data_IF_018024821553
#
_entry.id   IF_018024821553
#
_cell.length_a   1.000
_cell.length_b   1.000
_cell.length_c   1.000
_cell.angle_alpha   90.00
_cell.angle_beta   90.00
_cell.angle_gamma   90.00
#
_symmetry.space_group_name_H-M   'P 1'
#
loop_
_entity.id
_entity.type
_entity.pdbx_description
1 polymer ?
#
# COMPACT_ATOMS: atom_id res chain seq x y z
N UNK A 1 -50.70 31.09 10.32
CA UNK A 1 -50.36 31.39 9.15
C UNK A 1 -49.21 32.89 9.29
N UNK A 2 -48.12 32.97 8.08
CA UNK A 2 -46.96 33.86 8.22
C UNK A 2 -45.93 33.35 8.84
N UNK A 3 -44.73 32.93 8.50
CA UNK A 3 -43.94 33.05 7.55
C UNK A 3 -42.65 34.08 7.65
N UNK A 4 -41.71 33.58 8.10
CA UNK A 4 -40.69 34.83 7.32
C UNK A 4 -39.58 33.65 7.04
N UNK A 5 -39.72 33.94 5.83
CA UNK A 5 -38.21 33.08 4.92
C UNK A 5 -37.41 34.09 4.74
N UNK A 6 -36.08 33.97 5.07
CA UNK A 6 -35.01 35.52 4.96
C UNK A 6 -34.01 34.63 3.29
N UNK A 7 -34.20 35.24 2.59
CA UNK A 7 -33.67 35.39 1.49
C UNK A 7 -32.26 35.57 1.16
N UNK A 8 -31.16 34.76 0.98
CA UNK A 8 -29.77 35.18 1.01
C UNK A 8 -29.44 35.13 -0.56
N UNK A 9 -29.57 36.65 -1.33
CA UNK A 9 -29.01 36.62 -2.22
C UNK A 9 -28.28 35.99 -3.16
N UNK A 10 -27.91 35.42 -4.24
CA UNK A 10 -26.77 35.04 -5.44
C UNK A 10 -26.68 36.39 -6.01
N UNK A 11 -25.05 36.95 -6.00
CA UNK A 11 -24.48 37.73 -6.60
C UNK A 11 -23.78 36.98 -8.04
N UNK A 12 -24.24 36.74 -9.21
CA UNK A 12 -23.90 36.95 -10.57
C UNK A 12 -23.44 38.07 -11.54
N UNK A 13 -21.89 37.75 -11.17
CA UNK A 13 -21.14 39.01 -11.79
C UNK A 13 -20.76 38.57 -13.22
N UNK A 14 -21.39 39.32 -14.39
CA UNK A 14 -21.27 38.96 -16.02
C UNK A 14 -20.70 40.36 -16.31
N UNK A 15 -19.53 39.83 -17.49
CA UNK A 15 -19.70 41.11 -18.67
C UNK A 15 -18.28 41.82 -18.98
N UNK A 16 -17.94 42.38 -19.88
CA UNK A 16 -17.80 41.68 -21.37
C UNK A 16 -16.35 41.99 -21.84
N UNK A 17 -15.85 41.47 -22.65
CA UNK A 17 -15.83 42.00 -24.54
C UNK A 17 -14.54 42.78 -24.58
N UNK A 18 -13.44 41.98 -25.43
CA UNK A 18 -13.38 42.65 -27.02
C UNK A 18 -11.81 42.11 -27.66
N UNK A 19 -11.78 42.30 -28.45
CA UNK A 19 -11.43 41.16 -29.76
C UNK A 19 -9.93 41.82 -30.57
N UNK A 20 -9.32 40.84 -30.66
CA UNK A 20 -7.93 41.20 -32.11
C UNK A 20 -6.25 41.44 -31.69
N UNK A 21 -5.67 40.67 -32.03
CA UNK A 21 -4.38 40.44 -33.01
C UNK A 21 -3.35 41.39 -32.13
N UNK A 22 -2.39 40.42 -31.90
CA UNK A 22 -1.08 40.37 -33.08
C UNK A 22 -0.16 39.72 -32.12
N UNK A 23 0.49 38.17 -33.16
CA UNK A 23 1.85 37.82 -33.12
C UNK A 23 2.97 38.83 -33.60
N UNK A 24 4.49 38.28 -33.69
CA UNK A 24 5.16 37.44 -32.38
C UNK A 24 6.25 37.73 -32.14
N UNK A 25 7.17 36.97 -30.35
CA UNK A 25 8.36 37.21 -30.69
C UNK A 25 8.51 36.39 -28.96
N UNK A 26 9.23 34.96 -29.85
CA UNK A 26 10.35 34.30 -28.43
C UNK A 26 10.68 34.80 -27.28
N UNK A 27 10.13 33.83 -26.24
CA UNK A 27 11.05 32.90 -25.96
C UNK A 27 10.53 31.92 -24.55
N UNK A 28 11.51 30.76 -24.68
CA UNK A 28 11.49 29.54 -24.10
C UNK A 28 10.86 29.47 -22.45
N UNK A 29 10.22 28.13 -22.17
CA UNK A 29 10.94 27.59 -21.39
C UNK A 29 9.70 26.13 -21.20
N UNK A 30 9.41 25.20 -22.43
CA UNK A 30 8.74 23.82 -21.92
C UNK A 30 8.96 22.90 -21.64
N UNK A 31 9.08 22.36 -21.06
CA UNK A 31 10.06 20.82 -20.46
C UNK A 31 9.17 20.17 -21.20
N UNK A 32 9.97 19.08 -22.01
CA UNK A 32 10.04 18.01 -22.94
C UNK A 32 9.52 16.24 -22.28
N UNK A 33 7.88 16.12 -22.83
CA UNK A 33 7.04 14.93 -22.28
C UNK A 33 8.56 13.75 -22.65
N UNK A 34 7.60 12.49 -21.46
CA UNK A 34 9.23 11.55 -21.45
C UNK A 34 9.32 10.24 -22.26
N UNK A 35 8.28 10.71 -23.65
CA UNK A 35 8.38 9.34 -24.53
C UNK A 35 8.30 9.17 -26.04
N UNK A 36 9.52 10.48 -26.40
CA UNK A 36 9.84 9.99 -27.95
C UNK A 36 11.16 9.51 -27.71
N UNK A 37 11.07 8.35 -27.81
CA UNK A 37 12.09 7.57 -28.04
C UNK A 37 11.91 7.32 -29.87
N UNK A 38 13.06 8.24 -30.16
CA UNK A 38 13.50 7.85 -31.82
C UNK A 38 14.37 9.25 -31.91
N UNK A 39 16.23 8.34 -31.40
CA UNK A 39 17.24 9.31 -31.83
C UNK A 39 18.48 8.71 -32.06
N UNK A 40 18.52 7.96 -33.46
CA UNK A 40 19.66 7.88 -34.24
C UNK A 40 21.20 8.25 -33.70
N UNK A 41 21.45 6.94 -34.29
CA UNK A 41 22.96 6.19 -34.06
C UNK A 41 23.76 6.61 -35.45
N UNK A 42 24.71 7.93 -35.47
CA UNK A 42 25.51 7.96 -36.31
C UNK A 42 26.58 8.52 -35.74
N UNK A 43 27.85 7.76 -35.62
CA UNK A 43 29.24 7.64 -35.60
C UNK A 43 30.15 7.13 -36.61
N UNK A 44 30.77 7.94 -36.98
CA UNK A 44 31.32 7.85 -38.22
C UNK A 44 32.89 7.58 -37.65
N UNK A 45 33.83 6.61 -37.98
CA UNK A 45 35.08 7.21 -37.62
C UNK A 45 36.35 5.59 -38.18
N UNK A 46 36.60 5.94 -39.11
CA UNK A 46 37.46 4.92 -39.77
C UNK A 46 38.71 4.29 -39.09
N UNK A 47 39.22 3.48 -38.99
CA UNK A 47 40.45 2.31 -39.06
C UNK A 47 41.70 2.92 -38.57
N UNK A 48 42.54 2.69 -38.04
CA UNK A 48 43.96 2.26 -37.95
C UNK A 48 44.59 1.19 -37.41
N UNK A 49 45.58 0.43 -37.78
CA UNK A 49 46.29 -1.08 -37.75
C UNK A 49 47.14 -0.76 -36.22
N UNK A 50 47.59 -1.84 -35.22
CA UNK A 50 48.88 -2.22 -35.22
C UNK A 50 48.73 -2.78 -33.56
N UNK A 51 49.34 -3.91 -33.26
CA UNK A 51 49.87 -4.39 -32.37
C UNK A 51 49.48 -5.06 -31.51
N UNK A 52 49.53 -6.86 -31.70
CA UNK A 52 49.75 -7.74 -30.35
C UNK A 52 50.59 -7.07 -28.68
N UNK A 53 49.55 -7.09 -27.68
CA UNK A 53 50.31 -7.88 -26.04
C UNK A 53 49.50 -8.10 -25.40
N UNK A 54 49.82 -9.40 -24.83
CA UNK A 54 48.54 -9.74 -24.37
C UNK A 54 49.15 -9.27 -22.80
N UNK A 55 47.55 -8.63 -22.29
CA UNK A 55 47.46 -8.59 -21.08
C UNK A 55 45.95 -9.13 -20.81
N UNK A 56 46.24 -10.22 -19.75
CA UNK A 56 44.52 -10.66 -18.93
C UNK A 56 43.70 -9.98 -18.69
N UNK A 57 42.54 -9.74 -19.20
CA UNK A 57 41.19 -8.58 -19.10
C UNK A 57 40.97 -9.82 -17.19
N UNK A 58 41.58 -8.95 -16.66
CA UNK A 58 40.71 -8.84 -15.30
C UNK A 58 39.27 -8.66 -15.72
N UNK A 59 38.09 -9.43 -15.70
CA UNK A 59 37.33 -9.33 -15.56
C UNK A 59 36.86 -8.12 -15.04
N UNK A 60 36.86 -6.91 -14.45
CA UNK A 60 35.90 -6.13 -13.80
C UNK A 60 34.84 -6.68 -14.04
N UNK A 61 33.73 -7.56 -13.37
CA UNK A 61 32.65 -7.30 -12.91
C UNK A 61 31.52 -5.94 -13.50
N UNK A 62 30.85 -5.87 -13.98
CA UNK A 62 29.97 -4.24 -14.30
C UNK A 62 29.60 -4.34 -12.81
N UNK A 63 29.18 -3.11 -12.39
CA UNK A 63 29.49 -2.46 -10.88
C UNK A 63 27.81 -3.14 -10.69
N UNK A 64 26.91 -3.51 -11.70
CA UNK A 64 25.54 -4.41 -11.31
C UNK A 64 25.24 -5.91 -11.66
N UNK A 65 26.48 -6.61 -11.76
CA UNK A 65 26.38 -7.64 -12.19
C UNK A 65 26.78 -8.80 -11.11
N UNK A 66 26.88 -7.98 -9.98
CA UNK A 66 27.05 -8.74 -8.75
C UNK A 66 25.64 -8.44 -7.93
N UNK A 67 24.57 -8.29 -8.47
CA UNK A 67 23.56 -8.46 -7.36
C UNK A 67 23.54 -10.10 -7.38
N UNK A 68 24.12 -10.11 -5.81
CA UNK A 68 24.73 -11.83 -5.98
C UNK A 68 22.99 -12.80 -5.70
N UNK A 69 23.02 -13.22 -7.04
CA UNK A 69 21.47 -14.21 -6.75
C UNK A 69 21.49 -15.16 -5.88
N UNK A 70 22.80 -15.65 -5.71
CA UNK A 70 23.07 -16.84 -5.34
C UNK A 70 22.74 -16.37 -3.55
N UNK A 71 23.31 -15.01 -3.21
CA UNK A 71 23.06 -14.98 -2.01
C UNK A 71 21.63 -14.81 -1.51
N UNK A 72 20.63 -14.18 -2.44
CA UNK A 72 19.68 -13.88 -2.20
C UNK A 72 18.53 -14.94 -2.60
N UNK A 73 19.02 -16.19 -2.87
CA UNK A 73 18.23 -17.30 -3.47
C UNK A 73 18.86 -18.51 -1.66
N UNK A 74 20.09 -18.39 -0.94
CA UNK A 74 20.44 -19.37 -0.03
C UNK A 74 19.63 -18.10 1.05
N UNK A 75 19.33 -16.97 1.25
CA UNK A 75 18.56 -16.31 1.93
C UNK A 75 17.18 -16.81 1.93
N UNK A 76 16.48 -16.82 0.71
CA UNK A 76 15.10 -17.38 0.45
C UNK A 76 15.13 -18.94 1.09
N UNK A 77 16.23 -19.52 0.93
CA UNK A 77 15.99 -21.34 1.52
C UNK A 77 16.38 -20.74 2.63
N UNK A 78 16.92 -20.05 3.76
CA UNK A 78 17.26 -19.76 5.06
C UNK A 78 15.80 -19.37 5.53
N UNK A 79 14.94 -18.59 4.82
CA UNK A 79 13.74 -18.03 5.59
C UNK A 79 12.38 -19.23 5.12
N UNK A 80 12.80 -19.94 4.43
CA UNK A 80 11.83 -21.42 4.28
C UNK A 80 12.01 -22.67 5.28
N UNK A 81 13.46 -22.60 5.40
CA UNK A 81 14.16 -23.61 6.58
C UNK A 81 13.57 -23.18 8.02
N UNK A 82 13.25 -21.40 8.43
CA UNK A 82 12.72 -21.06 9.63
C UNK A 82 13.76 -20.64 10.04
N UNK A 83 15.22 -20.85 9.48
CA UNK A 83 16.41 -20.55 10.28
C UNK A 83 16.88 -18.73 10.95
N UNK A 84 15.93 -18.38 11.90
CA UNK A 84 16.35 -17.05 11.82
C UNK A 84 17.96 -16.27 12.25
N UNK A 85 19.22 -17.45 12.39
CA UNK A 85 19.95 -17.05 12.96
C UNK A 85 20.60 -16.52 11.45
N UNK A 86 20.71 -18.10 10.74
CA UNK A 86 21.69 -17.57 9.23
C UNK A 86 21.19 -16.48 8.02
N UNK A 87 19.57 -16.24 8.59
CA UNK A 87 19.11 -14.89 7.97
C UNK A 87 19.62 -13.40 8.64
N UNK A 88 19.66 -13.62 9.94
CA UNK A 88 20.57 -12.58 10.57
C UNK A 88 21.95 -12.15 9.77
N UNK A 89 22.83 -13.73 9.88
CA UNK A 89 24.19 -13.33 9.28
C UNK A 89 24.47 -12.85 7.91
N UNK A 90 23.24 -13.72 7.01
CA UNK A 90 23.08 -12.98 6.04
C UNK A 90 22.66 -11.44 5.68
N UNK A 91 21.67 -11.00 6.35
CA UNK A 91 21.27 -9.78 6.88
C UNK A 91 22.40 -9.00 7.34
N UNK A 92 23.09 -9.16 8.00
CA UNK A 92 24.78 -8.72 8.55
C UNK A 92 25.58 -8.28 7.48
N UNK A 93 25.87 -9.00 6.32
CA UNK A 93 26.54 -8.82 5.10
C UNK A 93 26.01 -8.07 4.00
N UNK A 94 24.83 -8.18 4.46
CA UNK A 94 23.50 -6.64 3.31
C UNK A 94 23.49 -7.11 1.76
N UNK A 95 22.94 -7.86 2.18
CA UNK A 95 22.37 -8.96 0.42
C UNK A 95 21.27 -7.71 0.32
N UNK A 96 21.18 -7.20 -1.00
CA UNK A 96 19.93 -6.05 -1.82
C UNK A 96 19.12 -7.20 -2.49
N UNK A 97 17.88 -6.86 -1.44
CA UNK A 97 17.04 -7.55 -2.24
C UNK A 97 16.10 -6.43 -3.27
N UNK A 98 16.26 -6.97 -4.38
CA UNK A 98 15.50 -5.91 -5.33
C UNK A 98 13.62 -6.54 -4.95
N UNK A 99 13.26 -5.08 -5.57
CA UNK A 99 11.97 -5.18 -5.41
C UNK A 99 10.73 -6.59 -5.98
N UNK A 100 11.53 -7.09 -7.23
CA UNK A 100 11.00 -8.36 -7.72
C UNK A 100 10.90 -9.29 -6.93
N UNK A 101 12.40 -9.65 -5.65
CA UNK A 101 12.07 -10.51 -4.60
C UNK A 101 11.64 -10.48 -2.85
N UNK A 102 10.95 -8.97 -3.10
CA UNK A 102 10.04 -8.34 -1.58
C UNK A 102 9.19 -9.86 -1.31
N UNK A 103 8.78 -10.38 -2.09
CA UNK A 103 7.96 -11.44 -1.78
C UNK A 103 8.57 -12.47 -0.30
N UNK A 104 9.81 -12.32 -0.26
CA UNK A 104 10.72 -13.14 0.75
C UNK A 104 10.35 -12.63 1.40
N UNK A 105 9.82 -11.09 1.98
CA UNK A 105 9.64 -10.56 3.23
C UNK A 105 8.19 -11.27 3.81
N UNK A 106 7.06 -11.28 2.54
CA UNK A 106 6.20 -11.84 2.81
C UNK A 106 6.24 -13.17 3.68
N UNK A 107 6.87 -14.12 3.04
CA UNK A 107 7.21 -15.40 3.52
C UNK A 107 8.14 -15.66 5.01
N UNK A 108 9.12 -14.75 5.01
CA UNK A 108 9.77 -14.22 6.33
C UNK A 108 8.29 -14.59 7.36
N UNK A 109 7.20 -13.41 7.21
CA UNK A 109 6.05 -13.37 8.21
C UNK A 109 5.29 -14.13 8.39
N UNK A 110 5.17 -15.35 7.73
CA UNK A 110 4.67 -16.61 8.26
C UNK A 110 5.58 -17.74 8.58
N UNK A 111 7.26 -17.29 8.85
CA UNK A 111 7.97 -18.17 9.92
C UNK A 111 7.47 -17.13 11.33
N UNK A 112 6.85 -16.19 11.17
CA UNK A 112 6.95 -15.65 12.70
C UNK A 112 7.88 -14.45 13.00
N UNK A 113 7.52 -13.61 14.13
CA UNK A 113 8.58 -12.10 14.21
C UNK A 113 9.51 -12.36 14.54
N UNK A 114 9.97 -13.09 15.19
CA UNK A 114 11.60 -13.17 14.98
C UNK A 114 12.42 -13.40 13.86
N UNK A 115 11.47 -13.67 13.06
CA UNK A 115 12.33 -13.50 11.53
C UNK A 115 12.26 -12.34 10.94
N UNK A 116 11.26 -11.46 11.27
CA UNK A 116 11.08 -10.08 10.94
C UNK A 116 11.98 -9.38 11.21
N UNK A 117 12.58 -9.52 12.74
CA UNK A 117 14.02 -8.92 13.55
C UNK A 117 15.04 -9.81 12.94
N UNK A 118 15.60 -10.53 12.13
CA UNK A 118 16.60 -10.83 11.89
C UNK A 118 16.81 -9.78 10.82
N UNK A 119 15.61 -9.68 9.76
CA UNK A 119 16.34 -8.57 8.62
C UNK A 119 16.37 -7.23 8.59
N UNK A 120 16.19 -7.03 10.87
CA UNK A 120 16.32 -5.20 10.87
C UNK A 120 17.79 -4.84 10.69
N UNK A 121 18.61 -5.96 10.40
CA UNK A 121 19.94 -5.66 10.65
C UNK A 121 20.26 -5.17 9.44
N UNK A 122 19.84 -5.72 8.31
CA UNK A 122 20.47 -5.28 6.64
C UNK A 122 19.61 -3.86 6.69
N UNK A 123 20.44 -2.94 6.19
CA UNK A 123 20.43 -1.66 6.24
C UNK A 123 19.71 -1.03 4.90
N UNK A 124 19.45 -1.99 4.16
CA UNK A 124 18.70 -2.17 2.79
C UNK A 124 17.70 -2.60 2.33
N UNK A 125 16.85 -3.10 3.91
CA UNK A 125 15.39 -3.77 3.86
C UNK A 125 14.73 -2.48 4.25
N UNK A 126 14.04 -2.21 2.88
CA UNK A 126 12.47 -2.02 3.12
C UNK A 126 11.32 -2.14 2.93
N UNK A 127 10.51 -2.23 4.17
CA UNK A 127 9.60 -3.91 4.02
C UNK A 127 7.77 -2.84 3.51
N UNK A 128 8.26 -1.76 3.83
CA UNK A 128 7.09 -0.65 3.25
C UNK A 128 6.75 -0.63 1.67
N UNK A 129 7.71 -1.36 0.86
CA UNK A 129 8.10 -1.07 -0.47
C UNK A 129 6.92 -2.30 -1.10
N UNK A 130 5.97 -2.01 -2.09
CA UNK A 130 4.67 -2.70 -2.75
C UNK A 130 5.48 -4.27 -3.00
N UNK A 131 4.55 -4.88 -2.97
CA UNK A 131 5.19 -6.19 -2.90
C UNK A 131 4.37 -6.59 -4.58
N UNK A 132 5.05 -7.23 -5.33
CA UNK A 132 5.11 -7.83 -6.75
C UNK A 132 3.42 -9.32 -6.42
N UNK A 133 2.24 -8.62 -6.36
CA UNK A 133 1.14 -9.80 -6.01
C UNK A 133 0.22 -9.27 -6.91
N UNK A 134 -1.08 -9.88 -6.86
CA UNK A 134 -1.78 -9.98 -8.11
C UNK A 134 -3.10 -8.68 -7.77
N UNK A 135 -3.36 -8.50 -5.98
CA UNK A 135 -3.68 -7.57 -5.94
C UNK A 135 -3.34 -6.15 -5.96
N UNK A 136 -1.63 -5.82 -5.84
CA UNK A 136 -1.33 -5.11 -5.15
C UNK A 136 -0.96 -4.16 -3.88
N UNK A 137 -0.14 -3.73 -3.57
CA UNK A 137 0.25 -3.25 -2.00
C UNK A 137 1.31 -3.61 -1.55
N UNK A 138 1.52 -2.84 -0.46
CA UNK A 138 2.99 -3.30 0.58
C UNK A 138 2.40 -4.78 1.18
N UNK A 139 3.46 -4.96 1.96
CA UNK A 139 3.64 -6.78 2.75
C UNK A 139 2.33 -6.37 3.54
N UNK A 140 1.84 -5.35 4.87
CA UNK A 140 0.68 -5.37 5.58
C UNK A 140 -0.23 -5.54 5.40
N UNK A 141 -0.73 -5.27 3.60
CA UNK A 141 -1.79 -5.75 3.05
C UNK A 141 -1.65 -6.82 2.83
N UNK A 142 -1.09 -7.61 2.36
CA UNK A 142 -1.37 -9.04 2.08
C UNK A 142 -1.30 -9.85 3.12
N UNK A 143 -0.38 -9.59 4.26
CA UNK A 143 -0.64 -10.09 6.02
C UNK A 143 -1.97 -9.93 6.51
N UNK A 144 -2.90 -8.47 6.21
CA UNK A 144 -4.00 -8.62 6.52
C UNK A 144 -5.06 -9.54 6.08
N UNK A 145 -5.13 -9.67 4.85
CA UNK A 145 -5.85 -10.65 4.36
C UNK A 145 -5.66 -11.97 4.21
N UNK A 146 -4.49 -12.41 4.53
CA UNK A 146 -3.84 -13.98 4.49
C UNK A 146 -4.01 -14.37 6.01
N UNK A 147 -5.00 -15.81 5.75
CA UNK A 147 -5.93 -16.31 6.58
C UNK A 147 -4.96 -16.58 8.52
N UNK A 148 -5.73 -16.14 9.26
CA UNK A 148 -4.68 -16.57 10.75
C UNK A 148 -4.46 -18.03 10.90
N UNK A 149 -4.68 -18.83 10.44
CA UNK A 149 -4.27 -20.51 9.96
C UNK A 149 -2.99 -20.76 9.59
N UNK A 150 -2.27 -19.75 8.66
CA UNK A 150 -1.33 -19.60 8.17
C UNK A 150 -0.04 -18.96 9.38
N UNK A 151 -0.51 -18.37 9.86
CA UNK A 151 -0.06 -17.85 11.15
C UNK A 151 0.54 -18.91 12.12
N UNK A 152 1.45 -19.49 12.29
CA UNK A 152 1.39 -21.22 13.26
C UNK A 152 1.80 -20.21 14.07
N UNK A 153 2.76 -18.97 14.66
CA UNK A 153 2.91 -17.97 15.89
C UNK A 153 2.55 -16.67 16.00
N UNK A 154 1.44 -16.98 15.28
CA UNK A 154 0.41 -15.90 15.82
C UNK A 154 0.54 -14.58 14.80
N UNK A 155 -0.70 -14.12 14.23
CA UNK A 155 -0.56 -13.20 12.96
C UNK A 155 -1.20 -12.13 13.75
N UNK A 156 -1.06 -11.39 15.11
CA UNK A 156 -0.89 -10.63 15.62
C UNK A 156 0.60 -10.18 15.97
N UNK A 157 1.20 -11.04 16.47
CA UNK A 157 2.29 -10.25 17.18
C UNK A 157 3.40 -10.33 15.47
N UNK A 158 3.25 -11.42 14.63
CA UNK A 158 3.94 -10.81 13.43
C UNK A 158 3.44 -9.58 12.59
N UNK A 159 2.45 -8.99 12.57
CA UNK A 159 2.04 -7.28 12.80
C UNK A 159 2.14 -6.46 13.58
N UNK A 160 2.68 -6.99 14.79
CA UNK A 160 2.87 -6.01 15.57
C UNK A 160 4.88 -5.75 15.62
N UNK A 161 5.57 -6.75 14.96
CA UNK A 161 6.78 -6.66 14.81
C UNK A 161 6.88 -5.69 13.16
N UNK A 162 6.00 -6.16 12.08
CA UNK A 162 6.39 -5.29 11.20
C UNK A 162 5.76 -4.18 11.55
N UNK A 163 4.92 -3.85 12.14
CA UNK A 163 4.83 -1.99 12.62
C UNK A 163 5.83 -1.36 13.56
N UNK A 164 6.48 -2.16 14.23
CA UNK A 164 7.56 -1.48 14.67
C UNK A 164 8.89 -1.32 13.99
N UNK A 165 8.74 -1.71 12.70
CA UNK A 165 9.67 -1.50 11.85
C UNK A 165 9.85 0.22 10.90
N UNK A 166 8.30 0.69 11.82
CA UNK A 166 8.23 2.58 11.40
C UNK A 166 7.42 1.95 9.74
N UNK A 167 6.84 0.78 9.37
CA UNK A 167 6.33 0.77 8.39
C UNK A 167 4.63 1.38 8.35
N UNK A 168 4.53 2.07 7.05
CA UNK A 168 3.36 2.89 6.83
C UNK A 168 2.33 1.76 6.84
N UNK A 169 0.82 1.89 7.63
CA UNK A 169 -0.13 1.02 7.29
C UNK A 169 -1.03 1.47 6.64
N UNK A 170 -1.16 2.62 6.31
CA UNK A 170 -2.19 3.22 5.19
C UNK A 170 -1.09 3.11 3.89
N UNK A 171 -1.23 2.09 3.54
CA UNK A 171 -0.74 1.34 1.99
C UNK A 171 -1.87 0.80 0.91
N UNK A 172 -2.74 1.53 0.17
CA UNK A 172 -3.39 1.14 -0.64
C UNK A 172 -3.19 0.29 -1.76
N UNK A 173 -4.04 -0.83 -1.74
CA UNK A 173 -3.97 -1.72 -2.99
C UNK A 173 -4.52 -1.28 -4.22
N UNK A 174 -4.58 -2.09 -5.45
CA UNK A 174 -4.95 -1.68 -6.42
C UNK A 174 -6.42 -1.62 -6.97
N UNK A 175 -7.09 -2.10 -5.33
CA UNK A 175 -8.28 -1.69 -5.59
C UNK A 175 -9.24 -0.13 -4.34
N UNK A 176 -7.79 0.20 -3.87
CA UNK A 176 -7.95 1.55 -3.19
C UNK A 176 -8.09 0.98 -1.55
N UNK A 177 -7.93 -0.48 -1.45
CA UNK A 177 -8.19 -0.49 0.32
C UNK A 177 -6.73 -0.63 0.84
N UNK A 178 -6.89 0.15 2.33
CA UNK A 178 -5.88 0.13 2.75
C UNK A 178 -6.50 -0.86 4.37
N UNK A 179 -5.26 -1.19 5.00
CA UNK A 179 -5.42 -1.58 5.90
C UNK A 179 -6.81 -1.82 6.85
N UNK A 180 -7.77 -0.67 7.03
CA UNK A 180 -9.07 -0.60 7.55
C UNK A 180 -10.27 -1.44 6.68
N UNK A 181 -9.80 -1.08 5.55
CA UNK A 181 -11.11 -1.89 4.76
C UNK A 181 -10.40 -3.25 4.04
N UNK A 182 -9.44 -4.02 4.50
CA UNK A 182 -9.01 -5.25 4.78
C UNK A 182 -9.95 -5.88 5.71
N UNK A 183 -9.37 -5.21 7.11
CA UNK A 183 -10.07 -5.94 8.21
C UNK A 183 -11.45 -5.69 8.05
N UNK A 184 -12.12 -4.50 7.86
CA UNK A 184 -13.58 -4.70 7.85
C UNK A 184 -14.69 -5.31 7.12
N UNK A 185 -13.56 -5.89 6.06
CA UNK A 185 -14.08 -6.51 4.90
C UNK A 185 -14.03 -8.24 5.77
N UNK A 186 -13.38 -8.81 6.97
CA UNK A 186 -12.28 -9.83 7.21
C UNK A 186 -13.57 -10.14 7.74
N UNK A 187 -14.06 -12.08 7.77
CA UNK A 187 -14.57 -12.50 8.52
C UNK A 187 -13.93 -13.12 9.72
N UNK A 188 -12.53 -12.70 9.90
CA UNK A 188 -11.93 -13.53 10.85
C UNK A 188 -12.39 -12.87 12.40
N UNK A 189 -11.99 -13.89 13.46
CA UNK A 189 -12.65 -13.38 14.60
C UNK A 189 -11.47 -12.45 15.12
N UNK A 190 -10.15 -12.70 15.04
CA UNK A 190 -9.34 -11.77 15.06
C UNK A 190 -9.11 -10.52 14.41
N UNK A 191 -9.97 -9.79 13.39
CA UNK A 191 -10.37 -8.88 12.94
C UNK A 191 -10.02 -7.90 13.65
N UNK A 192 -11.51 -7.83 14.76
CA UNK A 192 -11.84 -6.51 15.78
C UNK A 192 -9.85 -6.39 16.63
N UNK A 193 -9.56 -7.45 16.78
CA UNK A 193 -8.55 -6.89 17.84
C UNK A 193 -7.49 -6.38 17.18
N UNK A 194 -7.43 -6.83 15.78
CA UNK A 194 -6.56 -5.87 14.91
C UNK A 194 -6.93 -4.55 14.71
N UNK A 195 -8.18 -4.45 14.24
CA UNK A 195 -8.73 -2.84 14.38
C UNK A 195 -8.56 -2.16 15.13
N UNK A 196 -8.80 -2.82 16.63
CA UNK A 196 -8.29 -2.06 17.76
C UNK A 196 -6.47 -1.66 18.33
N UNK A 197 -5.54 -2.40 17.59
CA UNK A 197 -4.12 -2.27 17.06
C UNK A 197 -3.77 -1.58 16.33
N UNK A 198 -4.68 -1.40 15.43
CA UNK A 198 -4.43 -0.06 14.22
C UNK A 198 -4.87 1.18 15.00
N UNK A 199 -6.46 1.28 15.44
CA UNK A 199 -6.81 2.66 15.77
C UNK A 199 -6.48 2.81 17.29
N UNK A 200 -6.67 1.67 18.26
CA UNK A 200 -6.73 2.44 19.41
C UNK A 200 -5.26 2.36 20.60
N UNK A 201 -4.06 1.93 19.34
CA UNK A 201 -2.64 1.62 19.91
C UNK A 201 -2.38 1.01 21.43
N UNK A 202 -2.81 0.36 21.28
CA UNK A 202 -3.00 -0.39 22.73
C UNK A 202 -1.48 -1.64 22.71
N UNK A 203 -0.76 -1.26 23.60
CA UNK A 203 0.35 -1.93 24.36
C UNK A 203 1.86 -2.62 23.32
N UNK A 204 1.50 -2.45 22.32
CA UNK A 204 2.53 -2.29 21.19
C UNK A 204 3.80 -1.56 20.73
N UNK A 205 3.83 0.15 21.23
CA UNK A 205 4.68 0.77 21.35
C UNK A 205 4.92 1.20 20.14
N UNK A 206 3.67 1.50 18.91
CA UNK A 206 3.66 1.97 17.88
C UNK A 206 2.45 2.81 17.80
N UNK A 207 2.75 3.89 18.64
CA UNK A 207 2.03 5.11 18.95
C UNK A 207 1.73 5.90 17.64
N UNK A 208 2.43 5.88 16.83
CA UNK A 208 2.63 6.29 15.20
C UNK A 208 1.16 5.70 14.25
N UNK A 209 1.41 4.39 14.46
CA UNK A 209 -0.12 3.89 13.49
C UNK A 209 -1.52 4.31 14.00
N UNK A 210 -1.53 4.77 15.25
CA UNK A 210 -2.89 5.15 15.21
C UNK A 210 -3.37 6.33 14.51
N UNK A 211 -2.24 7.40 15.22
CA UNK A 211 -2.08 9.05 14.09
C UNK A 211 -2.10 8.96 12.18
N UNK A 212 -1.72 7.86 12.04
CA UNK A 212 -1.65 7.33 10.76
C UNK A 212 -3.29 7.09 10.07
N UNK A 213 -3.52 6.11 11.24
CA UNK A 213 -5.14 5.26 10.58
C UNK A 213 -6.16 6.62 11.06
N UNK A 214 -6.41 7.34 11.80
CA UNK A 214 -7.47 8.29 12.13
C UNK A 214 -7.85 9.07 10.69
N UNK A 215 -6.92 9.85 10.52
CA UNK A 215 -7.57 10.94 9.24
C UNK A 215 -8.26 9.70 8.01
N UNK A 216 -7.49 8.36 7.75
CA UNK A 216 -7.84 8.02 6.90
C UNK A 216 -9.34 7.16 7.38
N UNK A 217 -9.43 6.64 7.86
CA UNK A 217 -10.78 6.32 8.80
C UNK A 217 -11.87 6.28 7.96
N UNK A 218 -12.18 7.74 7.08
CA UNK A 218 -13.24 8.19 6.15
C UNK A 218 -13.31 7.45 4.79
N UNK A 219 -11.48 6.97 4.51
CA UNK A 219 -11.29 7.18 2.95
C UNK A 219 -12.28 5.97 2.09
N UNK A 220 -12.52 6.40 0.99
CA UNK A 220 -13.14 5.58 0.49
C UNK A 220 -12.40 4.35 -0.77
N UNK A 221 -12.73 3.50 -0.80
CA UNK A 221 -11.75 2.51 -2.07
C UNK A 221 -12.28 3.40 -3.19
N UNK A 222 -11.64 2.44 -4.47
CA UNK A 222 -12.16 2.92 -5.51
C UNK A 222 -13.28 2.09 -5.90
N UNK A 223 -14.32 2.63 -6.75
CA UNK A 223 -15.38 1.91 -7.07
C UNK A 223 -15.30 0.48 -7.65
N UNK A 224 -15.68 -0.33 -7.44
CA UNK A 224 -15.79 -1.78 -8.48
C UNK A 224 -16.34 -1.44 -9.70
N UNK A 225 -16.34 -2.73 -10.33
CA UNK A 225 -16.81 -2.49 -11.96
C UNK A 225 -18.25 -2.21 -12.12
N UNK A 226 -19.19 -1.23 -12.04
CA UNK A 226 -20.73 -1.26 -11.84
C UNK A 226 -21.22 -0.56 -11.25
N UNK A 227 -20.21 0.11 -10.25
CA UNK A 227 -20.43 1.12 -9.00
C UNK A 227 -20.10 2.60 -9.19
N UNK A 228 -20.67 3.45 -8.93
CA UNK A 228 -20.35 4.94 -9.06
C UNK A 228 -19.83 5.52 -7.90
N UNK A 229 -19.78 4.12 -6.82
CA UNK A 229 -19.15 4.84 -5.73
C UNK A 229 -18.17 3.86 -5.15
N UNK A 230 -17.48 3.93 -4.04
CA UNK A 230 -16.27 3.43 -3.49
C UNK A 230 -17.09 3.31 -1.46
N UNK A 231 -16.54 2.14 -0.97
CA UNK A 231 -16.83 1.85 0.11
C UNK A 231 -15.96 2.11 0.96
N UNK A 232 -16.22 2.39 2.27
CA UNK A 232 -15.74 3.14 3.31
C UNK A 232 -15.99 2.03 4.31
N UNK A 233 -14.15 1.92 5.32
CA UNK A 233 -14.18 0.86 5.97
C UNK A 233 -15.80 0.46 7.27
N UNK A 234 -16.01 1.55 7.30
CA UNK A 234 -17.76 1.38 8.01
C UNK A 234 -18.97 0.60 6.93
N UNK A 235 -18.94 0.96 6.05
CA UNK A 235 -19.70 0.49 5.10
C UNK A 235 -19.62 -1.00 5.06
N UNK A 236 -18.29 -1.24 4.42
CA UNK A 236 -17.67 -2.72 4.56
C UNK A 236 -18.05 -3.59 5.71
N UNK A 237 -17.90 -2.68 6.73
CA UNK A 237 -18.06 -3.50 8.20
C UNK A 237 -19.50 -3.85 8.32
N UNK A 238 -20.34 -3.06 8.40
CA UNK A 238 -22.19 -3.24 7.70
C UNK A 238 -22.19 -4.36 6.94
N UNK A 239 -21.58 -4.37 5.84
CA UNK A 239 -21.58 -5.44 4.90
C UNK A 239 -21.17 -6.81 5.10
N UNK A 240 -20.39 -7.05 6.05
CA UNK A 240 -19.92 -8.51 6.38
C UNK A 240 -20.49 -8.49 8.12
N UNK A 241 -21.67 -7.55 8.52
CA UNK A 241 -22.23 -7.98 9.81
C UNK A 241 -21.15 -7.70 10.85
N UNK A 242 -19.90 -7.18 10.97
CA UNK A 242 -19.04 -7.38 11.69
C UNK A 242 -19.04 -6.07 12.90
N UNK A 243 -20.10 -6.23 13.95
CA UNK A 243 -20.50 -5.86 14.89
C UNK A 243 -19.73 -4.96 15.60
N UNK A 244 -18.65 -5.45 15.96
CA UNK A 244 -17.39 -5.26 16.79
C UNK A 244 -16.60 -4.43 15.86
N UNK A 245 -16.06 -4.67 14.68
CA UNK A 245 -15.45 -2.97 13.96
C UNK A 245 -16.16 -2.14 13.74
N UNK A 246 -17.98 -2.13 13.64
CA UNK A 246 -18.33 -1.32 13.32
C UNK A 246 -18.32 -0.25 14.50
N UNK A 247 -18.13 -1.03 15.65
CA UNK A 247 -18.01 -0.15 16.88
C UNK A 247 -16.74 0.34 17.60
N UNK A 248 -16.30 -0.02 17.11
CA UNK A 248 -14.86 0.27 16.84
C UNK A 248 -14.20 1.46 15.87
N UNK A 249 -14.76 1.26 14.66
CA UNK A 249 -15.12 2.63 13.82
C UNK A 249 -15.55 3.72 14.32
N UNK A 250 -16.63 3.24 14.78
CA UNK A 250 -17.44 4.49 15.38
C UNK A 250 -16.95 5.19 16.54
N UNK A 251 -16.70 4.68 17.34
CA UNK A 251 -15.52 4.98 18.17
C UNK A 251 -14.51 5.46 18.24
N UNK A 252 -14.05 5.71 17.34
CA UNK A 252 -12.38 6.52 16.68
C UNK A 252 -12.99 7.40 15.52
N UNK A 253 -14.17 7.81 15.08
CA UNK A 253 -14.83 8.85 14.49
C UNK A 253 -14.98 8.58 13.14
N UNK A 254 -14.91 7.39 12.70
CA UNK A 254 -16.31 7.08 11.49
C UNK A 254 -17.22 7.76 11.16
N UNK A 255 -17.32 8.42 10.60
CA UNK A 255 -18.68 9.47 9.76
C UNK A 255 -19.31 8.10 9.33
N UNK A 256 -20.81 7.75 9.89
CA UNK A 256 -22.15 6.72 9.48
C UNK A 256 -22.90 7.26 8.29
N UNK A 257 -22.54 8.85 8.03
CA UNK A 257 -23.67 9.11 6.81
C UNK A 257 -22.55 9.25 5.79
N UNK A 258 -21.41 8.37 5.53
CA UNK A 258 -20.18 8.05 4.91
C UNK A 258 -21.09 7.09 3.79
N UNK A 259 -21.76 7.52 2.57
CA UNK A 259 -22.33 7.18 1.36
C UNK A 259 -21.26 5.88 0.89
N UNK A 260 -21.85 4.43 0.65
CA UNK A 260 -20.95 3.70 0.18
C UNK A 260 -21.14 3.06 -1.81
N UNK A 261 -20.74 1.75 -2.10
CA UNK A 261 -21.03 1.50 -3.27
C UNK A 261 -22.73 1.78 -3.81
N UNK A 262 -23.64 1.90 -3.21
CA UNK A 262 -25.05 1.41 -3.77
C UNK A 262 -25.79 2.97 -3.47
N UNK A 263 -24.77 4.14 -3.56
CA UNK A 263 -25.50 5.09 -2.39
C UNK A 263 -26.14 5.22 -1.05
N UNK A 264 -25.72 4.44 -0.62
CA UNK A 264 -26.30 3.66 0.75
C UNK A 264 -25.43 4.50 1.72
N UNK A 265 -26.15 4.80 3.13
CA UNK A 265 -25.66 4.87 3.91
C UNK A 265 -24.71 3.44 4.50
N UNK A 266 -24.28 3.66 5.47
CA UNK A 266 -24.02 2.21 6.97
C UNK A 266 -25.59 1.38 7.60
N UNK A 267 -26.41 3.14 7.74
CA UNK A 267 -27.62 2.71 8.28
C UNK A 267 -28.54 1.90 7.38
N UNK A 268 -28.45 2.69 6.08
CA UNK A 268 -29.53 2.25 5.27
C UNK A 268 -29.62 0.91 4.65
N UNK A 269 -27.67 0.54 4.85
CA UNK A 269 -27.19 -1.12 4.51
C UNK A 269 -27.74 -1.93 5.31
N UNK A 270 -27.82 -1.72 6.65
CA UNK A 270 -28.01 -2.32 8.15
C UNK A 270 -29.15 -2.96 7.98
N UNK A 271 -30.27 -2.11 7.72
CA UNK A 271 -31.84 -2.04 7.55
C UNK A 271 -32.01 -2.81 6.15
N UNK A 272 -31.92 -2.51 5.39
CA UNK A 272 -32.11 -3.96 3.62
C UNK A 272 -31.60 -4.92 4.41
N UNK A 273 -30.06 -5.41 4.88
CA UNK A 273 -29.71 -6.45 5.61
C UNK A 273 -30.58 -7.32 6.40
N UNK A 274 -31.27 -6.44 7.48
CA UNK A 274 -32.09 -6.98 8.22
C UNK A 274 -33.47 -7.60 7.59
N UNK A 275 -34.20 -7.05 6.52
CA UNK A 275 -35.05 -6.86 6.15
C UNK A 275 -34.66 -8.69 4.96
N UNK A 276 -33.95 -8.64 4.24
CA UNK A 276 -33.27 -9.58 3.30
C UNK A 276 -33.28 -11.06 4.42
N UNK A 277 -32.44 -10.71 5.39
CA UNK A 277 -32.53 -12.17 6.59
C UNK A 277 -33.77 -12.59 7.26
N UNK A 278 -34.62 -11.90 7.36
CA UNK A 278 -35.75 -12.30 7.60
C UNK A 278 -37.06 -13.01 6.99
N UNK A 279 -36.49 -13.68 5.67
CA UNK A 279 -37.47 -14.41 4.75
C UNK A 279 -36.96 -15.43 4.38
N UNK A 280 -36.16 -16.22 5.00
CA UNK A 280 -35.65 -17.95 4.86
C UNK A 280 -36.22 -18.11 6.48
#
# INVERSE_FOLDING_TARGET
>A
MTSELADVKIEVDNHPDTLLSNTPTTNSTTTPDPWDIDAELDDHCSGMSGDTLTCSSVMTPDPWDIIDAEAVNTLFHAVLSGDADEVRALSSDGVYISPLDSWIFFEACLQGPNMIHAFCNNPWVDLGQPLAGPTGGALINYLLKTAASRFPLGKRDTIIAVLQQAVNPIVYDHCGNHALHILAESAETDAAALMKLFLCGTDSGCDFTAAACVPHINSRNWPKLGSEFGNTPLTLAVLRNNIECVHILLQNGADPTSRGEFDQTAMQLAVSRRFYNSGH
#
